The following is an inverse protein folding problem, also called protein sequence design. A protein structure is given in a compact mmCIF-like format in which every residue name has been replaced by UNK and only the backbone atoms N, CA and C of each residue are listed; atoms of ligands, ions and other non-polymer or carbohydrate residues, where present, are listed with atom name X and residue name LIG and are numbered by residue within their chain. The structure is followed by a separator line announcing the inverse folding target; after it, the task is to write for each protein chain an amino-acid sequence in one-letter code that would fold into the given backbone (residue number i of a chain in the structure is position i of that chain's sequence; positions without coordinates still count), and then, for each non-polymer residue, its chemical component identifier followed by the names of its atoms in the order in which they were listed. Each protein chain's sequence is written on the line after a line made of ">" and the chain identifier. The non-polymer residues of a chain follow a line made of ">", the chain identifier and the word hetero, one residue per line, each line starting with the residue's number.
data_IF_941737762062
#
_entry.id   IF_941737762062
#
_cell.length_a   1.000
_cell.length_b   1.000
_cell.length_c   1.000
_cell.angle_alpha   90.00
_cell.angle_beta   90.00
_cell.angle_gamma   90.00
#
_symmetry.space_group_name_H-M   'P 1'
#
loop_
_entity.id
_entity.type
_entity.pdbx_description
1 polymer ?
#
# COMPACT_ATOMS: atom_id res chain seq x y z
N UNK A 1 15.09 -11.33 -41.83
CA UNK A 1 14.23 -10.10 -40.59
C UNK A 1 12.98 -9.91 -40.62
N UNK A 2 11.77 -10.56 -41.03
CA UNK A 2 10.51 -10.38 -41.02
C UNK A 2 10.09 -11.52 -39.78
N UNK A 3 10.52 -12.67 -39.51
CA UNK A 3 10.29 -13.79 -38.36
C UNK A 3 11.01 -12.68 -37.11
N UNK A 4 11.88 -11.91 -36.96
CA UNK A 4 12.75 -11.68 -35.48
C UNK A 4 11.72 -10.65 -35.09
N UNK A 5 11.18 -9.54 -35.81
CA UNK A 5 10.16 -8.55 -35.47
C UNK A 5 8.82 -9.01 -34.95
N UNK A 6 8.41 -9.88 -35.17
CA UNK A 6 7.13 -11.17 -34.91
C UNK A 6 7.20 -11.50 -33.03
N UNK A 7 8.92 -12.26 -33.11
CA UNK A 7 9.24 -12.61 -32.10
C UNK A 7 9.31 -11.66 -31.08
N UNK A 8 9.50 -10.73 -31.29
CA UNK A 8 9.83 -9.33 -30.12
C UNK A 8 8.15 -8.74 -30.16
N UNK A 9 7.25 -8.97 -30.60
CA UNK A 9 5.77 -8.58 -29.71
C UNK A 9 5.48 -10.01 -29.51
N UNK A 10 6.05 -10.92 -29.17
CA UNK A 10 5.57 -11.95 -28.03
C UNK A 10 5.90 -11.71 -27.11
N UNK A 11 6.49 -10.75 -26.44
CA UNK A 11 7.03 -10.19 -25.45
C UNK A 11 6.43 -8.94 -24.55
N UNK A 12 5.71 -8.35 -25.27
CA UNK A 12 5.15 -7.36 -24.64
C UNK A 12 3.76 -7.47 -24.13
N UNK A 13 3.35 -8.58 -23.46
CA UNK A 13 2.25 -8.64 -22.79
C UNK A 13 1.63 -9.14 -21.07
N UNK A 14 3.16 -9.09 -20.92
CA UNK A 14 3.06 -8.30 -19.37
C UNK A 14 2.39 -7.34 -18.87
N UNK A 15 1.40 -7.31 -18.45
CA UNK A 15 0.29 -6.48 -18.29
C UNK A 15 0.79 -6.65 -16.58
N UNK A 16 1.98 -5.63 -16.23
CA UNK A 16 2.24 -5.48 -14.61
C UNK A 16 1.03 -4.64 -14.27
N UNK A 17 1.02 -6.18 -13.19
CA UNK A 17 -0.42 -5.33 -12.08
C UNK A 17 -0.27 -4.26 -11.59
N UNK A 18 -0.17 -2.48 -12.09
CA UNK A 18 -0.25 -1.63 -11.69
C UNK A 18 -1.57 -1.69 -10.90
N UNK A 19 -1.35 0.17 -10.22
CA UNK A 19 -2.27 0.97 -9.21
C UNK A 19 -3.36 0.81 -10.24
N UNK A 20 -3.73 0.80 -11.97
CA UNK A 20 -5.01 0.46 -13.03
C UNK A 20 -5.54 -0.53 -12.55
N UNK A 21 -5.21 -1.84 -12.18
CA UNK A 21 -5.92 -2.96 -11.49
C UNK A 21 -7.31 -2.86 -10.62
N UNK A 22 -6.68 -2.07 -9.61
CA UNK A 22 -6.93 -1.91 -8.45
C UNK A 22 -8.69 -1.13 -8.45
N UNK A 23 -9.71 -1.73 -8.15
CA UNK A 23 -11.08 -1.56 -8.54
C UNK A 23 -11.59 -0.71 -7.38
N UNK A 24 -10.89 -0.46 -6.20
CA UNK A 24 -11.57 0.39 -5.21
C UNK A 24 -10.62 1.68 -5.86
N UNK A 25 -11.43 3.05 -6.15
CA UNK A 25 -10.54 4.31 -6.99
C UNK A 25 -10.05 5.07 -5.90
N UNK A 26 -10.39 4.99 -4.79
CA UNK A 26 -9.62 6.03 -3.48
C UNK A 26 -8.30 5.04 -3.57
N UNK A 27 -8.43 3.81 -2.57
CA UNK A 27 -7.08 2.87 -2.47
C UNK A 27 -6.28 2.52 -4.85
N UNK A 28 -6.28 3.35 -5.52
CA UNK A 28 -6.22 3.28 -6.61
C UNK A 28 -5.57 4.72 -6.91
N UNK A 29 -6.46 5.68 -6.33
CA UNK A 29 -5.32 7.02 -6.70
C UNK A 29 -4.89 7.02 -5.32
N UNK A 30 -4.52 6.24 -3.96
CA UNK A 30 -3.30 6.27 -3.56
C UNK A 30 -2.13 5.56 -3.39
N UNK A 31 -2.43 4.24 -4.40
CA UNK A 31 -1.46 3.77 -5.13
C UNK A 31 -1.05 4.77 -5.80
N UNK A 32 -1.26 5.29 -7.29
CA UNK A 32 -0.64 6.12 -7.82
C UNK A 32 -0.09 6.71 -7.00
N UNK A 33 -0.63 7.67 -6.08
CA UNK A 33 0.38 9.17 -5.67
C UNK A 33 1.34 8.63 -5.01
N UNK A 34 1.39 7.14 -4.10
CA UNK A 34 2.55 6.42 -3.51
C UNK A 34 3.64 6.08 -4.34
N UNK A 35 3.32 6.08 -5.83
CA UNK A 35 3.96 5.63 -7.04
C UNK A 35 4.88 6.97 -7.43
N UNK A 36 4.06 8.02 -7.26
CA UNK A 36 4.37 9.23 -8.21
C UNK A 36 4.17 9.10 -9.47
N UNK A 37 2.88 8.70 -9.98
CA UNK A 37 2.26 8.72 -11.11
C UNK A 37 0.56 9.28 -10.59
N UNK A 38 0.07 9.99 -9.88
CA UNK A 38 -1.07 10.48 -9.36
C UNK A 38 -0.98 11.84 -8.06
N UNK A 39 -2.26 11.83 -7.66
CA UNK A 39 -2.17 13.12 -6.72
C UNK A 39 -2.97 12.63 -5.62
N UNK A 40 -3.19 12.84 -4.57
CA UNK A 40 -4.05 12.72 -3.53
C UNK A 40 -5.57 13.41 -3.27
N UNK A 41 -5.52 14.74 -4.32
CA UNK A 41 -6.55 15.12 -4.12
C UNK A 41 -7.84 15.02 -4.34
N UNK A 42 -7.91 13.46 -5.41
CA UNK A 42 -9.11 13.30 -5.61
C UNK A 42 -9.37 12.01 -5.10
N UNK A 43 -9.02 11.64 -3.87
CA UNK A 43 -9.29 10.52 -2.82
C UNK A 43 -10.71 11.48 -2.34
N UNK A 44 -11.83 10.11 -1.99
CA UNK A 44 -12.91 10.61 -1.66
C UNK A 44 -12.55 10.57 -0.26
N UNK A 45 -12.41 9.24 0.40
CA UNK A 45 -12.03 8.67 1.54
C UNK A 45 -11.20 10.21 2.63
N UNK A 46 -11.54 10.93 3.13
CA UNK A 46 -10.96 12.14 3.44
C UNK A 46 -9.86 11.57 4.51
N UNK A 47 -9.65 10.27 5.10
CA UNK A 47 -8.75 10.13 5.93
C UNK A 47 -7.53 9.35 5.27
N UNK A 48 -8.59 8.46 4.13
CA UNK A 48 -7.21 8.30 3.10
C UNK A 48 -6.64 9.25 1.96
N UNK A 49 -7.34 10.21 1.74
CA UNK A 49 -6.58 11.45 1.00
C UNK A 49 -5.61 12.29 2.28
N UNK A 50 -5.49 12.70 3.54
CA UNK A 50 -5.33 13.15 4.44
C UNK A 50 -3.90 11.80 4.52
N UNK A 51 -3.94 10.77 4.56
CA UNK A 51 -2.95 10.10 4.77
C UNK A 51 -2.27 10.19 3.81
N UNK A 52 -2.62 10.24 2.53
CA UNK A 52 -1.91 10.24 0.78
C UNK A 52 -1.13 11.46 1.26
N UNK A 53 -1.74 12.59 1.36
CA UNK A 53 -1.43 13.92 1.69
C UNK A 53 0.30 13.89 2.82
N UNK A 54 0.43 13.57 3.42
CA UNK A 54 1.17 12.95 4.45
C UNK A 54 2.35 12.11 4.60
N UNK A 55 2.59 11.30 3.30
CA UNK A 55 2.71 10.39 3.22
C UNK A 55 3.61 10.55 1.83
N UNK A 56 3.46 11.38 0.95
CA UNK A 56 3.83 11.94 -0.29
C UNK A 56 3.82 13.18 -0.74
N UNK A 57 3.59 13.95 0.64
CA UNK A 57 4.06 15.17 0.56
C UNK A 57 4.13 16.33 1.86
N UNK A 58 3.62 17.14 1.83
CA UNK A 58 3.86 18.30 3.06
C UNK A 58 1.99 18.33 3.99
N UNK A 59 1.80 17.30 3.87
CA UNK A 59 0.03 16.92 4.90
C UNK A 59 0.78 16.58 6.18
N UNK A 60 -1.07 16.77 6.87
CA UNK A 60 -0.36 16.30 8.40
C UNK A 60 -1.47 15.41 8.94
N UNK A 61 -0.77 14.48 9.72
CA UNK A 61 -1.61 12.62 10.15
C UNK A 61 -2.16 13.54 11.12
N UNK A 62 -2.35 14.71 11.56
CA UNK A 62 -3.12 15.48 12.73
C UNK A 62 -4.66 16.00 11.99
N UNK A 63 -4.68 16.15 10.77
CA UNK A 63 -6.06 16.25 9.90
C UNK A 63 -7.03 15.01 9.50
N UNK A 64 -5.91 13.65 10.24
CA UNK A 64 -6.67 12.22 10.02
C UNK A 64 -7.91 12.05 11.09
N UNK A 65 -8.90 11.82 11.05
CA UNK A 65 -10.19 11.51 12.05
C UNK A 65 -9.99 10.35 12.95
N UNK A 66 -10.22 9.11 11.68
CA UNK A 66 -9.83 8.04 12.38
C UNK A 66 -8.69 7.87 13.16
N UNK A 67 -8.54 7.65 14.70
CA UNK A 67 -7.24 7.78 15.52
C UNK A 67 -6.78 6.82 15.52
N UNK A 68 -6.73 5.37 14.77
CA UNK A 68 -5.84 4.50 14.31
C UNK A 68 -4.83 3.98 12.82
N UNK A 69 -5.75 5.37 12.21
CA UNK A 69 -5.22 5.82 10.60
C UNK A 69 -3.95 6.78 11.14
N UNK A 70 -4.50 7.62 11.95
CA UNK A 70 -3.59 8.73 12.86
C UNK A 70 -2.45 8.16 13.36
N UNK A 71 -2.54 7.91 14.21
CA UNK A 71 -1.45 6.81 15.15
C UNK A 71 -0.37 6.05 14.15
N UNK A 72 -0.92 5.32 13.29
CA UNK A 72 -0.03 4.80 12.26
C UNK A 72 0.56 5.35 11.41
N UNK A 73 -0.36 7.27 10.94
CA UNK A 73 0.39 8.13 9.84
C UNK A 73 1.41 8.09 10.65
N UNK A 74 1.52 8.56 11.97
CA UNK A 74 2.71 9.47 13.13
C UNK A 74 3.74 8.33 13.53
N UNK A 75 3.92 7.04 13.63
CA UNK A 75 4.05 6.07 13.80
C UNK A 75 5.45 6.01 12.03
N UNK A 76 4.60 6.68 11.23
CA UNK A 76 5.50 6.30 9.95
C UNK A 76 6.27 7.03 9.53
N UNK A 77 5.96 8.55 10.13
CA UNK A 77 6.59 10.07 10.70
C UNK A 77 7.36 10.05 11.18
N UNK A 78 8.08 8.64 12.43
CA UNK A 78 8.63 8.95 13.44
C UNK A 78 8.33 9.88 14.45
N UNK A 79 7.16 10.70 14.67
CA UNK A 79 6.47 11.35 15.31
C UNK A 79 5.92 10.68 16.25
N UNK A 80 5.59 8.95 16.85
CA UNK A 80 4.75 8.81 17.48
C UNK A 80 5.51 6.90 17.56
N UNK A 81 4.31 6.25 18.32
CA UNK A 81 4.37 4.41 17.85
C UNK A 81 3.56 3.71 17.90
N UNK A 82 3.39 2.63 17.62
CA UNK A 82 2.24 1.28 17.21
C UNK A 82 1.56 1.11 18.02
N UNK A 83 2.06 1.88 19.43
CA UNK A 83 1.05 1.35 20.95
C UNK A 83 -0.38 2.07 21.12
N UNK A 84 -0.59 3.04 20.49
CA UNK A 84 -1.67 3.50 20.72
C UNK A 84 -3.04 3.42 19.44
N UNK A 85 -2.15 2.70 18.69
CA UNK A 85 -3.07 2.04 18.00
C UNK A 85 -4.63 0.64 18.12
N UNK A 86 -5.29 0.68 18.48
CA UNK A 86 -6.51 0.12 19.17
C UNK A 86 -6.35 -1.43 18.00
N UNK A 87 -6.86 -1.41 16.65
CA UNK A 87 -6.86 -2.58 15.59
C UNK A 87 -5.47 -3.07 16.00
N UNK A 88 -6.08 -4.17 16.22
CA UNK A 88 -4.37 -5.08 16.58
C UNK A 88 -3.43 -5.59 14.29
N UNK A 89 -4.60 -6.09 13.67
CA UNK A 89 -3.29 -6.01 12.59
C UNK A 89 -3.23 -4.57 11.82
N UNK A 90 -3.33 -3.67 12.21
CA UNK A 90 -2.99 -2.36 11.78
C UNK A 90 -1.25 -1.95 12.81
N UNK A 91 -1.50 -2.25 14.43
CA UNK A 91 -1.18 -2.36 14.96
C UNK A 91 0.30 -3.17 14.90
N UNK A 92 -0.03 -4.49 14.26
CA UNK A 92 0.54 -5.42 13.89
C UNK A 92 1.28 -5.20 13.00
N UNK A 93 0.83 -4.58 12.01
CA UNK A 93 1.35 -3.60 10.96
C UNK A 93 2.45 -2.93 10.62
N UNK A 94 1.70 -2.16 11.45
CA UNK A 94 2.80 -0.80 12.14
C UNK A 94 4.15 -1.19 12.66
N UNK A 95 4.20 -2.08 13.82
CA UNK A 95 5.21 -2.71 14.17
C UNK A 95 6.04 -3.81 13.39
N UNK A 96 5.82 -4.19 12.82
CA UNK A 96 6.09 -5.07 11.30
C UNK A 96 6.93 -3.97 10.27
N UNK A 97 6.71 -3.16 9.72
CA UNK A 97 7.11 -1.95 9.02
C UNK A 97 8.24 -1.24 9.94
N UNK A 98 8.18 -0.99 11.49
CA UNK A 98 9.05 -0.39 12.35
C UNK A 98 10.26 -1.02 12.41
N UNK A 99 10.62 -2.09 12.10
CA UNK A 99 11.56 -3.48 12.81
C UNK A 99 11.01 -3.52 14.04
N UNK A 100 10.20 -3.56 14.99
CA UNK A 100 9.83 -4.18 16.01
C UNK A 100 9.35 -5.64 16.19
N UNK A 101 8.18 -6.48 15.73
CA UNK A 101 7.94 -7.06 15.41
C UNK A 101 7.63 -7.87 13.88
N UNK A 102 7.66 -9.84 13.71
CA UNK A 102 7.23 -10.54 12.56
C UNK A 102 5.97 -10.01 12.19
N UNK A 103 5.84 -10.23 11.04
CA UNK A 103 4.15 -10.05 9.95
C UNK A 103 3.60 -11.20 10.59
N UNK A 104 3.76 -12.46 11.29
CA UNK A 104 3.12 -13.42 12.11
C UNK A 104 1.91 -13.08 13.32
N UNK A 105 2.05 -11.78 13.92
CA UNK A 105 1.27 -11.30 14.63
C UNK A 105 0.43 -10.64 13.78
N UNK A 106 0.07 -10.48 12.95
CA UNK A 106 -1.35 -9.94 11.91
C UNK A 106 -2.32 -11.33 11.80
N UNK A 107 -3.47 -10.81 12.20
CA UNK A 107 -4.45 -11.98 11.97
C UNK A 107 -4.91 -12.41 10.71
N UNK A 108 -5.52 -10.62 10.02
CA UNK A 108 -6.14 -10.56 8.69
C UNK A 108 -4.99 -11.36 7.39
N UNK A 109 -5.36 -12.41 6.94
CA UNK A 109 -4.30 -13.12 6.12
C UNK A 109 -3.82 -11.97 5.09
N UNK A 110 -4.68 -11.29 4.54
CA UNK A 110 -4.05 -10.52 3.30
C UNK A 110 -2.93 -9.35 3.43
N UNK A 111 -3.91 -8.76 4.69
CA UNK A 111 -3.08 -8.11 5.73
C UNK A 111 -0.81 -8.69 5.61
N UNK A 112 -1.47 -9.75 6.17
CA UNK A 112 -0.21 -10.87 6.82
C UNK A 112 0.94 -10.90 5.45
N UNK A 113 0.05 -11.12 4.80
CA UNK A 113 0.75 -11.88 3.24
C UNK A 113 1.33 -10.43 2.79
N UNK A 114 0.61 -9.31 2.78
CA UNK A 114 1.23 -8.08 2.18
C UNK A 114 2.28 -7.44 3.03
N UNK A 115 2.49 -7.64 4.09
CA UNK A 115 3.70 -7.50 5.18
C UNK A 115 4.64 -8.17 4.68
N UNK A 116 4.34 -9.61 4.55
CA UNK A 116 5.40 -10.60 3.86
C UNK A 116 5.84 -10.13 2.89
N UNK A 117 5.53 -9.75 1.61
CA UNK A 117 5.45 -9.48 0.34
C UNK A 117 6.58 -7.89 0.54
N UNK A 118 6.17 -7.27 0.92
CA UNK A 118 7.14 -6.14 1.52
C UNK A 118 8.13 -6.31 1.62
N UNK A 119 8.54 -7.61 2.50
CA UNK A 119 9.94 -7.93 3.03
C UNK A 119 10.41 -8.74 1.79
N UNK A 120 9.94 -8.90 0.82
CA UNK A 120 10.31 -9.85 -0.15
C UNK A 120 10.12 -11.05 -0.98
N UNK A 121 8.53 -11.31 -0.05
CA UNK A 121 8.05 -12.12 -0.71
C UNK A 121 7.08 -11.88 -2.00
N UNK A 122 6.02 -12.95 -1.97
CA UNK A 122 5.17 -12.93 -3.52
C UNK A 122 3.76 -11.90 -2.94
N UNK A 123 3.40 -11.75 -3.76
CA UNK A 123 1.90 -10.71 -3.72
C UNK A 123 1.12 -11.94 -4.07
N UNK A 124 1.06 -12.63 -4.83
CA UNK A 124 0.51 -14.03 -5.03
C UNK A 124 -0.38 -14.68 -4.32
N UNK A 125 -0.35 -14.66 -3.24
CA UNK A 125 -0.87 -15.39 -1.99
C UNK A 125 -1.66 -13.99 -1.17
N UNK A 126 -1.89 -13.38 -1.82
CA UNK A 126 -2.80 -12.12 -1.27
C UNK A 126 -4.25 -12.86 -1.80
N UNK A 127 -5.75 -12.93 -1.21
CA UNK A 127 -6.69 -12.98 -1.99
C UNK A 127 -7.13 -11.74 -2.59
N UNK A 128 -7.46 -10.46 -1.60
CA UNK A 128 -8.11 -9.48 -1.69
C UNK A 128 -7.41 -8.88 -3.51
N UNK A 129 -7.61 -8.47 -4.38
CA UNK A 129 -7.16 -8.36 -6.06
C UNK A 129 -6.61 -6.86 -5.45
N UNK A 130 -7.47 -5.93 -4.51
CA UNK A 130 -6.87 -5.02 -4.95
C UNK A 130 -6.15 -4.47 -3.95
N UNK A 131 -5.93 -5.29 -2.86
CA UNK A 131 -4.23 -5.34 -2.24
C UNK A 131 -3.19 -5.61 -2.41
N UNK A 132 -3.47 -6.73 -3.63
CA UNK A 132 -2.24 -7.69 -4.50
C UNK A 132 -2.17 -6.69 -5.48
N UNK A 133 -2.90 -6.32 -6.16
CA UNK A 133 -2.43 -5.38 -7.47
C UNK A 133 -1.52 -4.06 -6.60
N UNK A 134 -1.98 -3.91 -5.38
CA UNK A 134 -1.82 -2.87 -4.78
C UNK A 134 -0.05 -3.23 -3.99
N UNK A 135 0.16 -4.22 -3.82
CA UNK A 135 1.40 -5.14 -3.56
C UNK A 135 2.18 -5.31 -4.42
N UNK A 136 1.94 -5.56 -5.90
CA UNK A 136 2.38 -5.96 -7.02
C UNK A 136 2.80 -4.27 -7.65
N UNK A 137 2.00 -3.16 -7.60
CA UNK A 137 2.64 -1.81 -7.89
C UNK A 137 3.75 -1.05 -7.16
N UNK A 138 3.16 -1.58 -5.62
CA UNK A 138 4.29 -0.96 -4.31
C UNK A 138 5.89 -1.39 -4.37
N UNK A 139 6.03 -2.67 -5.12
CA UNK A 139 7.24 -3.48 -4.87
C UNK A 139 8.01 -2.96 -6.02
#
# INVERSE_FOLDING_TARGET
>A
MRVLIALLMLLSGFAHAGCGSISDSDQRRYCEAKTGNGSCGNINDSDLRRQCEAETGNGSCGQISDSDRRNYCYAKKGNGGCGSINDSDLRNTCYAEMGGYGCSSISDSDQRNYCYAKKGGSCGTISNSDLRNRCEAEK
#
